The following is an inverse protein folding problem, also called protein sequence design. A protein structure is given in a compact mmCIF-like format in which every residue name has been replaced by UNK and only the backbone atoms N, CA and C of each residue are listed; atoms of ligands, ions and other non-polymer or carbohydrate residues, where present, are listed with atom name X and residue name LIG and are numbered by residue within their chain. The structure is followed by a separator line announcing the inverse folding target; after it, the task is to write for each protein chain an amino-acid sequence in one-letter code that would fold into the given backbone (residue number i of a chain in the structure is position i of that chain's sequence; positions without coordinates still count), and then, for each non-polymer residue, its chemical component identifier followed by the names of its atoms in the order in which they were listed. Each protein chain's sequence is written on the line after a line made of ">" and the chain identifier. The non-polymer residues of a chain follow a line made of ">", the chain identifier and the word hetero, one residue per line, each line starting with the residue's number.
data_IF_771238484665
#
_entry.id   IF_771238484665
#
_cell.length_a   1.000
_cell.length_b   1.000
_cell.length_c   1.000
_cell.angle_alpha   90.00
_cell.angle_beta   90.00
_cell.angle_gamma   90.00
#
_symmetry.space_group_name_H-M   'P 1'
#
loop_
_entity.id
_entity.type
_entity.pdbx_description
1 polymer ?
#
# COMPACT_ATOMS: atom_id res chain seq x y z
N UNK A 1 -37.69 -26.44 0.55
CA UNK A 1 -37.74 -25.91 -0.28
C UNK A 1 -37.36 -24.07 -0.25
N UNK A 2 -37.66 -23.59 0.98
CA UNK A 2 -37.65 -22.27 1.77
C UNK A 2 -35.95 -21.91 1.91
N UNK A 3 -35.01 -22.71 1.78
CA UNK A 3 -33.46 -22.21 2.39
C UNK A 3 -32.69 -22.50 1.06
N UNK A 4 -33.47 -23.37 0.39
CA UNK A 4 -32.82 -23.27 -1.59
C UNK A 4 -33.10 -22.13 -2.27
N UNK A 5 -34.56 -21.68 -2.19
CA UNK A 5 -34.60 -20.98 -2.79
C UNK A 5 -34.31 -19.08 -2.38
N UNK A 6 -34.30 -19.04 -0.81
CA UNK A 6 -33.65 -18.36 -0.34
C UNK A 6 -31.68 -18.50 -0.20
N UNK A 7 -31.29 -19.59 -0.63
CA UNK A 7 -30.27 -19.60 -1.40
C UNK A 7 -29.54 -18.87 -3.01
N UNK A 8 -30.72 -19.26 -3.18
CA UNK A 8 -30.72 -18.94 -4.97
C UNK A 8 -30.85 -17.32 -5.07
N UNK A 9 -31.59 -16.94 -4.42
CA UNK A 9 -31.83 -15.55 -4.36
C UNK A 9 -30.87 -14.27 -3.79
N UNK A 10 -30.26 -15.44 -2.41
CA UNK A 10 -29.08 -14.47 -1.98
C UNK A 10 -28.06 -14.23 -2.85
N UNK A 11 -27.42 -15.43 -3.66
CA UNK A 11 -26.22 -15.68 -4.91
C UNK A 11 -27.09 -15.29 -5.67
N UNK A 12 -28.19 -14.98 -6.46
CA UNK A 12 -28.66 -15.15 -7.76
C UNK A 12 -28.36 -13.54 -8.00
N UNK A 13 -28.29 -12.93 -6.48
CA UNK A 13 -27.85 -11.17 -6.56
C UNK A 13 -26.40 -10.87 -6.95
N UNK A 14 -25.91 -11.74 -6.60
CA UNK A 14 -24.41 -11.22 -6.28
C UNK A 14 -24.07 -12.27 -7.85
N UNK A 15 -24.67 -13.29 -8.30
CA UNK A 15 -24.50 -13.27 -10.02
C UNK A 15 -24.79 -11.77 -10.87
N UNK A 16 -26.29 -11.44 -10.90
CA UNK A 16 -26.63 -10.49 -11.27
C UNK A 16 -25.82 -9.28 -11.00
N UNK A 17 -24.79 -8.90 -9.84
CA UNK A 17 -23.90 -7.89 -10.11
C UNK A 17 -22.78 -8.17 -10.70
N UNK A 18 -21.95 -9.32 -10.47
CA UNK A 18 -20.89 -9.91 -11.74
C UNK A 18 -21.51 -9.79 -12.85
N UNK A 19 -22.38 -10.17 -13.59
CA UNK A 19 -23.24 -10.29 -14.87
C UNK A 19 -23.31 -8.71 -15.26
N UNK A 20 -23.55 -7.95 -14.28
CA UNK A 20 -23.63 -6.22 -14.36
C UNK A 20 -22.20 -5.85 -14.73
N UNK A 21 -21.11 -5.94 -13.53
CA UNK A 21 -19.76 -5.58 -13.91
C UNK A 21 -19.28 -5.92 -14.96
N UNK A 22 -19.54 -6.67 -15.54
CA UNK A 22 -18.98 -7.90 -17.25
C UNK A 22 -20.19 -6.71 -18.31
N UNK A 23 -21.17 -6.44 -18.01
CA UNK A 23 -21.65 -5.68 -19.17
C UNK A 23 -21.17 -4.52 -18.94
N UNK A 24 -20.78 -3.57 -18.07
CA UNK A 24 -20.35 -2.39 -17.99
C UNK A 24 -18.79 -2.60 -18.28
N UNK A 25 -18.25 -3.34 -18.06
CA UNK A 25 -16.43 -3.53 -18.55
C UNK A 25 -16.56 -3.56 -19.68
N UNK A 26 -17.96 -4.29 -20.85
CA UNK A 26 -18.21 -4.28 -21.98
C UNK A 26 -18.62 -3.31 -22.78
N UNK A 27 -19.24 -2.32 -22.16
CA UNK A 27 -19.73 -1.17 -22.33
C UNK A 27 -18.65 -0.15 -22.87
N UNK A 28 -17.75 -0.15 -21.26
CA UNK A 28 -16.82 1.17 -21.38
C UNK A 28 -16.07 0.32 -22.35
N UNK A 29 -15.11 -0.56 -22.73
CA UNK A 29 -14.81 -0.98 -24.10
C UNK A 29 -14.46 -0.05 -25.09
N UNK A 30 -16.27 0.10 -25.36
CA UNK A 30 -16.40 0.73 -26.64
C UNK A 30 -15.90 2.60 -26.84
N UNK A 31 -15.77 2.84 -25.01
CA UNK A 31 -14.96 4.57 -25.17
C UNK A 31 -13.95 4.51 -25.51
N UNK A 32 -13.64 4.78 -27.01
CA UNK A 32 -12.11 5.06 -27.69
C UNK A 32 -11.41 6.20 -26.74
N UNK A 33 -11.36 6.06 -25.19
CA UNK A 33 -10.63 7.02 -24.57
C UNK A 33 -9.14 5.77 -24.53
N UNK A 34 -7.69 6.55 -24.91
CA UNK A 34 -6.76 6.39 -25.13
C UNK A 34 -5.94 7.41 -24.48
N UNK A 35 -5.38 7.71 -23.29
CA UNK A 35 -4.72 8.39 -23.43
C UNK A 35 -3.37 8.67 -23.89
N UNK A 36 -3.00 9.57 -24.62
CA UNK A 36 -1.63 9.82 -25.26
C UNK A 36 -1.06 9.85 -24.22
N UNK A 37 0.00 8.45 -23.97
CA UNK A 37 1.25 8.79 -22.97
C UNK A 37 2.16 8.90 -23.78
N UNK A 38 2.53 8.73 -24.90
CA UNK A 38 3.57 9.41 -25.73
C UNK A 38 4.39 10.34 -25.48
N UNK A 39 3.99 11.73 -24.91
CA UNK A 39 4.31 12.58 -24.71
C UNK A 39 5.17 12.59 -23.24
N UNK A 40 4.62 11.76 -22.56
CA UNK A 40 4.52 11.07 -20.78
C UNK A 40 6.56 10.22 -21.26
N UNK A 41 6.18 9.13 -22.13
CA UNK A 41 7.36 8.14 -22.62
C UNK A 41 8.38 9.05 -23.10
N UNK A 42 8.60 10.33 -24.03
CA UNK A 42 9.52 10.95 -24.23
C UNK A 42 10.18 11.74 -23.14
N UNK A 43 8.98 12.44 -22.14
CA UNK A 43 9.50 13.14 -21.13
C UNK A 43 10.05 12.08 -20.27
N UNK A 44 9.49 10.78 -20.19
CA UNK A 44 10.61 9.76 -19.04
C UNK A 44 11.42 9.44 -19.46
N UNK A 45 11.67 8.85 -20.78
CA UNK A 45 13.32 8.97 -21.43
C UNK A 45 14.27 9.93 -21.23
N UNK A 46 13.69 11.42 -21.53
CA UNK A 46 14.67 12.51 -21.50
C UNK A 46 14.52 12.70 -19.45
N UNK A 47 14.13 12.18 -18.79
CA UNK A 47 14.06 12.78 -17.66
C UNK A 47 15.19 11.76 -17.05
N UNK A 48 15.22 10.24 -17.33
CA UNK A 48 16.34 9.00 -17.23
C UNK A 48 17.49 9.61 -17.94
N UNK A 49 17.13 10.57 -18.88
CA UNK A 49 18.59 10.47 -19.60
C UNK A 49 19.35 11.66 -18.83
N UNK A 50 18.45 12.85 -18.26
CA UNK A 50 18.90 13.70 -17.37
C UNK A 50 19.43 13.65 -16.40
N UNK A 51 18.96 12.25 -15.66
CA UNK A 51 18.68 11.71 -14.37
C UNK A 51 19.87 10.87 -14.64
N UNK A 52 20.66 10.18 -15.02
CA UNK A 52 21.87 9.66 -16.29
C UNK A 52 22.88 10.48 -15.96
N UNK A 53 22.65 11.49 -16.74
CA UNK A 53 23.67 12.58 -16.86
C UNK A 53 24.41 13.50 -15.71
N UNK A 54 23.30 13.76 -14.87
CA UNK A 54 23.70 14.27 -13.50
C UNK A 54 24.08 12.79 -12.58
N UNK A 55 23.79 12.45 -12.51
CA UNK A 55 24.91 10.84 -11.70
C UNK A 55 25.86 10.58 -12.25
N UNK A 56 26.20 10.52 -13.67
CA UNK A 56 27.64 10.33 -13.79
C UNK A 56 28.32 11.89 -13.92
N UNK A 57 27.59 12.63 -13.77
CA UNK A 57 28.18 13.90 -13.30
C UNK A 57 28.70 13.98 -11.87
N UNK A 58 28.25 12.46 -11.07
CA UNK A 58 27.89 13.14 -9.69
C UNK A 58 29.19 13.91 -9.09
N UNK A 59 28.47 14.63 -8.22
CA UNK A 59 28.77 16.37 -7.98
C UNK A 59 30.58 16.27 -7.93
N UNK A 60 31.14 17.38 -8.85
CA UNK A 60 32.37 17.95 -8.20
C UNK A 60 32.09 17.68 -6.65
N UNK A 61 33.28 18.06 -6.11
CA UNK A 61 33.60 17.71 -4.52
C UNK A 61 33.39 18.56 -3.64
N UNK A 62 33.06 19.94 -4.41
CA UNK A 62 32.18 21.30 -3.70
C UNK A 62 30.67 21.27 -3.43
N UNK A 63 30.07 20.25 -3.94
CA UNK A 63 28.57 20.00 -3.68
C UNK A 63 28.08 18.70 -2.49
N UNK A 64 29.43 17.63 -2.72
CA UNK A 64 29.39 16.47 -1.48
C UNK A 64 29.71 17.27 -0.48
N UNK A 65 30.86 17.86 -0.41
CA UNK A 65 30.92 19.53 0.81
C UNK A 65 29.86 20.09 1.52
N UNK A 66 28.73 20.19 1.25
CA UNK A 66 27.45 20.74 1.26
C UNK A 66 27.49 21.01 2.90
N UNK A 67 26.67 21.03 3.77
CA UNK A 67 26.56 20.45 5.54
C UNK A 67 25.31 19.61 5.20
N UNK A 68 23.99 20.23 4.85
CA UNK A 68 23.24 18.34 4.07
C UNK A 68 23.43 17.51 3.88
N UNK A 69 24.65 17.20 3.51
CA UNK A 69 24.64 15.95 3.17
C UNK A 69 25.35 15.30 4.03
N UNK A 70 26.46 16.01 4.48
CA UNK A 70 27.10 15.17 6.13
C UNK A 70 26.17 15.33 6.99
N UNK A 71 24.99 15.73 7.45
CA UNK A 71 23.67 16.17 8.38
C UNK A 71 22.63 15.09 7.84
N UNK A 72 22.31 14.56 6.37
CA UNK A 72 21.54 13.30 5.74
C UNK A 72 22.54 11.93 5.90
N UNK A 73 23.53 11.64 5.89
CA UNK A 73 24.64 10.55 5.94
C UNK A 73 24.38 10.51 7.51
N UNK A 74 24.74 11.09 8.26
CA UNK A 74 24.97 10.83 9.73
C UNK A 74 23.52 10.74 10.29
N UNK A 75 22.61 11.16 10.26
CA UNK A 75 20.89 10.88 10.38
C UNK A 75 21.06 9.42 9.90
N UNK A 76 21.20 9.09 8.48
CA UNK A 76 21.10 7.78 8.26
C UNK A 76 22.12 6.52 8.59
N UNK A 77 23.43 6.90 9.09
CA UNK A 77 24.17 5.58 9.49
C UNK A 77 23.62 5.63 11.34
N UNK A 78 23.33 6.71 11.77
CA UNK A 78 22.19 6.62 13.27
C UNK A 78 21.17 5.94 13.01
N UNK A 79 20.28 5.85 12.58
CA UNK A 79 19.44 5.15 11.98
C UNK A 79 19.62 3.70 11.84
N UNK A 80 20.49 3.75 10.77
CA UNK A 80 21.12 1.94 10.34
C UNK A 80 21.87 1.78 11.56
N UNK A 81 22.71 2.16 12.43
CA UNK A 81 23.11 1.20 13.78
C UNK A 81 22.11 1.53 14.42
N UNK A 82 21.59 2.04 14.89
CA UNK A 82 19.91 1.75 15.71
C UNK A 82 19.20 0.81 15.41
N UNK A 83 19.17 0.68 14.33
CA UNK A 83 18.26 -0.64 13.63
C UNK A 83 18.86 -1.86 13.71
N UNK A 84 20.19 -1.65 13.11
CA UNK A 84 20.82 -3.59 13.65
C UNK A 84 20.98 -3.53 14.84
N UNK A 85 21.09 -2.62 16.00
CA UNK A 85 21.00 -2.84 17.69
C UNK A 85 19.48 -3.62 17.75
N UNK A 86 18.46 -2.97 17.26
CA UNK A 86 16.96 -3.34 17.82
C UNK A 86 16.92 -4.64 17.31
N UNK A 87 17.29 -5.02 16.28
CA UNK A 87 17.30 -5.80 15.09
C UNK A 87 18.02 -7.25 16.17
N UNK A 88 19.13 -6.91 16.45
CA UNK A 88 19.83 -7.52 17.42
C UNK A 88 18.75 -8.19 18.87
N UNK A 89 18.52 -6.80 19.11
CA UNK A 89 17.69 -7.31 20.61
C UNK A 89 16.55 -8.02 20.17
N UNK A 90 15.95 -8.05 18.81
CA UNK A 90 14.78 -8.45 18.80
C UNK A 90 14.80 -10.13 18.55
N UNK A 91 15.84 -10.48 17.80
CA UNK A 91 16.15 -11.70 17.75
C UNK A 91 16.80 -13.02 19.17
N UNK A 92 17.84 -11.34 19.55
CA UNK A 92 18.05 -12.23 21.28
C UNK A 92 16.91 -12.94 21.69
N UNK A 93 15.73 -11.92 21.83
CA UNK A 93 14.66 -11.96 22.93
C UNK A 93 13.74 -12.98 22.01
N UNK A 94 13.52 -13.45 21.15
CA UNK A 94 12.76 -14.51 20.42
C UNK A 94 13.66 -15.65 20.54
N UNK A 95 14.71 -15.99 20.27
CA UNK A 95 15.52 -16.76 20.36
C UNK A 95 15.30 -17.26 21.72
N UNK A 96 15.61 -16.39 22.61
CA UNK A 96 15.18 -16.24 24.28
C UNK A 96 13.89 -17.12 24.83
N UNK A 97 13.03 -16.87 23.84
CA UNK A 97 11.50 -17.14 24.62
C UNK A 97 11.12 -16.02 25.22
N UNK A 98 11.45 -15.06 25.47
CA UNK A 98 11.70 -14.04 25.85
C UNK A 98 10.43 -12.90 25.04
N UNK A 99 9.34 -12.05 25.67
CA UNK A 99 8.04 -11.75 25.26
C UNK A 99 8.89 -10.23 25.26
N UNK A 100 9.26 -9.58 24.07
CA UNK A 100 9.48 -8.18 24.08
C UNK A 100 8.54 -7.31 24.58
N UNK A 101 7.49 -7.17 23.98
CA UNK A 101 6.12 -6.42 24.55
C UNK A 101 5.10 -7.19 24.94
N UNK A 102 4.07 -6.75 25.56
CA UNK A 102 2.97 -7.27 26.27
C UNK A 102 2.26 -7.16 25.00
N UNK A 103 1.62 -8.37 24.97
CA UNK A 103 0.31 -8.67 23.84
C UNK A 103 -0.80 -8.45 24.57
N UNK A 104 -1.75 -7.64 23.34
CA UNK A 104 -3.30 -6.94 23.91
C UNK A 104 -4.32 -8.54 24.16
N UNK A 105 -4.88 -8.17 25.48
CA UNK A 105 -5.79 -9.67 26.39
C UNK A 105 -7.07 -9.80 25.11
N UNK A 106 -7.16 -8.26 24.52
CA UNK A 106 -8.16 -8.23 23.73
C UNK A 106 -7.67 -8.64 22.63
N UNK A 107 -8.53 -9.54 21.55
CA UNK A 107 -8.04 -9.88 20.21
C UNK A 107 -9.29 -9.41 19.47
N UNK A 108 -9.04 -8.74 18.41
CA UNK A 108 -10.36 -8.58 17.06
C UNK A 108 -10.59 -9.81 16.50
N UNK A 109 -12.54 -9.44 16.88
CA UNK A 109 -13.07 -10.98 16.34
C UNK A 109 -14.03 -10.16 15.56
N UNK A 110 -13.62 -9.86 14.30
CA UNK A 110 -14.62 -9.55 13.63
C UNK A 110 -15.51 -10.83 13.03
N UNK A 111 -16.86 -10.98 12.85
CA UNK A 111 -17.61 -12.29 13.11
C UNK A 111 -17.35 -12.61 11.44
N UNK A 112 -17.42 -11.87 10.57
CA UNK A 112 -17.31 -12.14 9.37
C UNK A 112 -16.42 -13.42 8.67
N UNK A 113 -16.79 -14.23 7.95
CA UNK A 113 -15.96 -15.32 6.82
C UNK A 113 -15.80 -14.88 5.57
N UNK A 114 -15.10 -15.85 5.13
CA UNK A 114 -14.98 -15.88 3.36
C UNK A 114 -15.90 -15.80 2.83
N UNK A 115 -17.08 -15.99 2.62
CA UNK A 115 -18.24 -15.44 1.94
C UNK A 115 -18.91 -13.92 1.78
N UNK A 116 -18.66 -13.36 3.25
CA UNK A 116 -18.50 -12.00 3.49
C UNK A 116 -17.87 -11.24 3.00
N UNK A 117 -16.57 -11.84 3.14
CA UNK A 117 -15.23 -10.71 2.08
C UNK A 117 -15.92 -11.25 0.66
N UNK A 118 -15.96 -12.16 -0.09
CA UNK A 118 -16.39 -12.31 -1.55
C UNK A 118 -17.47 -11.18 -1.67
N UNK A 119 -18.52 -11.12 -0.86
CA UNK A 119 -20.10 -10.16 -1.33
C UNK A 119 -19.08 -8.96 -0.91
N UNK A 120 -18.58 -8.58 -0.30
CA UNK A 120 -17.89 -7.12 -0.22
C UNK A 120 -17.09 -6.76 -1.45
N UNK A 121 -16.22 -7.80 -1.68
CA UNK A 121 -15.37 -8.17 -2.66
C UNK A 121 -15.99 -7.36 -3.93
N UNK A 122 -17.16 -8.03 -4.73
CA UNK A 122 -18.15 -7.78 -5.48
C UNK A 122 -18.58 -7.08 -5.69
N UNK A 123 -18.82 -6.12 -4.40
CA UNK A 123 -19.53 -4.89 -4.58
C UNK A 123 -18.25 -3.88 -4.82
N UNK A 124 -17.23 -3.98 -4.30
CA UNK A 124 -15.96 -2.95 -4.53
C UNK A 124 -15.87 -2.90 -6.30
N UNK A 125 -15.53 -4.41 -6.92
CA UNK A 125 -15.51 -4.80 -8.19
C UNK A 125 -16.23 -4.25 -9.11
N UNK A 126 -17.71 -3.94 -8.69
CA UNK A 126 -18.59 -3.48 -9.60
C UNK A 126 -18.57 -2.10 -9.54
N UNK A 127 -18.37 -1.13 -8.20
CA UNK A 127 -18.20 -0.12 -8.21
C UNK A 127 -16.45 0.28 -8.90
N UNK A 128 -15.35 -0.04 -9.10
CA UNK A 128 -14.71 0.10 -9.70
C UNK A 128 -14.99 0.33 -11.19
N UNK A 129 -15.30 -0.92 -11.43
CA UNK A 129 -15.73 -0.75 -12.98
C UNK A 129 -16.58 0.67 -13.18
N UNK A 130 -18.03 1.12 -12.47
CA UNK A 130 -18.57 1.88 -12.50
C UNK A 130 -17.60 3.40 -12.98
N UNK A 131 -16.67 3.28 -11.70
CA UNK A 131 -15.53 4.53 -11.22
C UNK A 131 -14.79 4.27 -12.81
N UNK A 132 -14.46 3.28 -13.38
CA UNK A 132 -13.56 3.32 -14.14
C UNK A 132 -14.08 4.10 -15.64
N UNK A 133 -15.44 3.24 -15.93
CA UNK A 133 -16.22 3.56 -17.11
C UNK A 133 -16.56 5.18 -17.10
N UNK A 134 -17.14 5.79 -15.73
CA UNK A 134 -17.18 7.25 -15.41
C UNK A 134 -15.89 8.47 -15.84
N UNK A 135 -14.55 7.54 -15.59
CA UNK A 135 -13.50 8.17 -15.62
C UNK A 135 -12.77 8.25 -16.86
N UNK A 136 -13.13 7.33 -17.84
CA UNK A 136 -13.18 6.77 -19.26
C UNK A 136 -13.96 8.33 -19.90
N UNK A 137 -15.24 8.64 -19.70
CA UNK A 137 -16.32 9.02 -20.15
C UNK A 137 -15.92 10.82 -19.73
N UNK A 138 -15.24 10.63 -19.00
CA UNK A 138 -14.41 12.23 -18.07
C UNK A 138 -13.28 12.27 -19.00
N UNK A 139 -12.63 11.46 -19.32
CA UNK A 139 -11.41 11.65 -20.39
C UNK A 139 -11.77 11.78 -21.43
N UNK A 140 -13.15 11.60 -22.45
CA UNK A 140 -13.37 12.15 -24.04
C UNK A 140 -13.89 13.58 -23.61
N UNK A 141 -14.59 13.60 -22.31
CA UNK A 141 -15.53 15.27 -22.39
C UNK A 141 -13.92 16.15 -22.15
N UNK A 142 -13.34 15.65 -21.70
CA UNK A 142 -12.01 16.86 -21.30
C UNK A 142 -10.39 16.17 -21.81
N UNK A 143 -9.75 17.76 -22.07
CA UNK A 143 -8.94 17.36 -22.78
C UNK A 143 -7.42 16.86 -21.88
N UNK A 144 -7.23 15.29 -21.59
CA UNK A 144 -6.45 14.87 -20.73
C UNK A 144 -4.57 14.66 -20.89
N UNK A 145 -4.63 15.63 -20.30
CA UNK A 145 -2.48 15.79 -20.08
C UNK A 145 -2.17 14.36 -18.67
N UNK A 146 -1.29 14.27 -19.27
CA UNK A 146 -0.41 13.41 -18.04
C UNK A 146 -0.62 14.08 -16.58
N UNK A 147 -0.58 15.31 -16.28
CA UNK A 147 -1.25 15.77 -14.95
C UNK A 147 -2.80 15.49 -14.58
N UNK A 148 -3.68 15.64 -15.50
CA UNK A 148 -5.01 15.56 -15.49
C UNK A 148 -5.50 14.17 -15.57
N UNK A 149 -4.93 13.26 -15.86
CA UNK A 149 -4.71 11.80 -16.17
C UNK A 149 -4.15 11.30 -14.72
N UNK A 150 -3.15 11.73 -13.97
CA UNK A 150 -2.84 11.34 -13.13
C UNK A 150 -3.56 11.82 -11.28
N UNK A 151 -4.10 12.56 -11.71
CA UNK A 151 -5.14 13.74 -10.78
C UNK A 151 -6.37 12.70 -11.13
N UNK A 152 -6.87 12.16 -12.28
CA UNK A 152 -8.09 11.43 -11.90
C UNK A 152 -8.13 10.01 -11.66
N UNK A 153 -6.69 9.07 -11.54
CA UNK A 153 -6.31 8.27 -11.14
C UNK A 153 -6.24 8.12 -9.70
N UNK A 154 -5.86 9.00 -9.22
CA UNK A 154 -6.43 9.00 -7.66
C UNK A 154 -7.60 9.82 -7.57
N UNK A 155 -8.05 10.06 -7.91
CA UNK A 155 -9.27 10.13 -7.29
C UNK A 155 -9.77 9.58 -7.74
N UNK A 156 -9.86 8.29 -8.54
CA UNK A 156 -10.72 7.03 -8.41
C UNK A 156 -10.01 6.36 -7.14
N UNK A 157 -9.01 6.28 -7.25
CA UNK A 157 -8.63 5.25 -6.32
C UNK A 157 -9.00 5.79 -4.96
N UNK A 158 -8.98 7.18 -4.76
CA UNK A 158 -9.30 7.62 -3.02
C UNK A 158 -11.34 7.49 -2.96
N UNK A 159 -11.62 7.40 -3.93
CA UNK A 159 -13.25 6.93 -4.01
C UNK A 159 -13.39 5.14 -4.07
N UNK A 160 -12.63 4.58 -4.22
CA UNK A 160 -12.73 2.84 -4.52
C UNK A 160 -12.38 2.98 -2.42
N UNK A 161 -10.87 3.64 -2.19
CA UNK A 161 -10.73 3.51 -0.79
C UNK A 161 -11.77 3.84 -0.10
N UNK A 162 -12.52 5.04 0.00
CA UNK A 162 -13.62 5.47 0.70
C UNK A 162 -14.72 4.01 0.40
N UNK A 163 -14.97 4.07 -0.39
CA UNK A 163 -15.91 3.10 -0.50
C UNK A 163 -15.73 1.76 -0.07
N UNK A 164 -14.64 1.11 0.19
CA UNK A 164 -13.57 -0.48 1.06
C UNK A 164 -13.81 0.11 2.72
N UNK A 165 -13.62 1.53 2.95
CA UNK A 165 -14.20 1.54 3.84
C UNK A 165 -15.71 2.09 4.45
N UNK A 166 -16.24 2.79 3.77
CA UNK A 166 -18.13 2.80 3.74
C UNK A 166 -18.60 1.48 3.75
N UNK A 167 -17.78 0.40 2.79
CA UNK A 167 -18.60 -0.69 2.82
C UNK A 167 -18.41 -1.78 4.26
N UNK A 168 -16.95 -1.89 4.56
CA UNK A 168 -16.57 -2.27 5.49
C UNK A 168 -17.37 -2.05 7.04
N UNK A 169 -17.54 -0.24 6.75
CA UNK A 169 -17.86 0.11 8.57
C UNK A 169 -19.65 -0.60 8.08
N UNK A 170 -20.50 -0.36 6.94
CA UNK A 170 -21.86 -0.79 6.89
C UNK A 170 -21.72 -2.45 7.14
N UNK A 171 -21.16 -3.29 6.73
CA UNK A 171 -21.11 -4.43 7.05
C UNK A 171 -21.35 -5.14 8.72
N UNK A 172 -19.81 -3.92 9.32
CA UNK A 172 -19.77 -4.55 10.73
C UNK A 172 -21.17 -4.00 11.94
N UNK A 173 -21.65 -2.43 11.19
CA UNK A 173 -23.01 -2.56 11.77
C UNK A 173 -24.13 -2.74 11.69
N UNK A 174 -24.35 -3.07 10.31
CA UNK A 174 -25.48 -3.50 9.83
C UNK A 174 -25.59 -5.02 9.83
N UNK A 175 -24.95 -6.40 9.62
CA UNK A 175 -25.09 -7.75 9.08
C UNK A 175 -24.27 -8.02 10.83
N UNK A 176 -23.72 -7.26 11.56
CA UNK A 176 -22.97 -8.15 13.11
C UNK A 176 -23.00 -7.00 13.89
N UNK A 177 -23.63 -5.97 13.78
CA UNK A 177 -24.34 -4.70 14.82
C UNK A 177 -22.48 -4.29 15.62
N UNK A 178 -21.54 -4.69 15.24
CA UNK A 178 -20.42 -4.70 15.85
C UNK A 178 -19.85 -3.52 15.30
N UNK A 179 -18.65 -2.58 16.56
CA UNK A 179 -18.28 -1.26 16.36
C UNK A 179 -16.43 -1.35 15.95
N UNK A 180 -16.70 -0.74 14.86
CA UNK A 180 -15.13 -0.85 14.15
C UNK A 180 -13.88 -0.85 14.77
N UNK A 181 -14.15 -1.28 16.30
CA UNK A 181 -13.04 -2.05 17.67
C UNK A 181 -12.86 -2.85 17.34
N UNK A 182 -13.76 -4.07 16.49
CA UNK A 182 -13.57 -5.65 16.01
C UNK A 182 -12.73 -5.61 15.29
N UNK A 183 -12.54 -4.62 14.68
CA UNK A 183 -11.34 -5.14 13.60
C UNK A 183 -9.91 -4.18 14.59
N UNK A 184 -10.02 -3.94 15.47
CA UNK A 184 -8.72 -3.78 16.60
C UNK A 184 -8.65 -1.82 16.05
N UNK A 185 -9.55 -1.14 15.43
CA UNK A 185 -9.58 0.41 15.50
C UNK A 185 -10.52 0.89 17.14
N UNK A 186 -8.97 1.34 17.71
CA UNK A 186 -9.59 2.39 18.93
C UNK A 186 -8.82 3.52 18.86
N UNK A 187 -9.39 4.53 19.60
CA UNK A 187 -8.54 5.57 20.38
C UNK A 187 -7.60 5.67 21.53
N UNK A 188 -7.87 4.73 21.77
CA UNK A 188 -6.80 4.22 22.99
C UNK A 188 -5.85 4.13 22.68
N UNK A 189 -4.80 3.96 23.39
CA UNK A 189 -3.22 3.75 23.46
C UNK A 189 -3.03 3.92 21.96
N UNK A 190 -3.21 4.79 21.58
CA UNK A 190 -2.52 5.18 20.30
C UNK A 190 -0.99 5.98 19.81
N UNK A 191 -0.41 6.38 20.82
CA UNK A 191 0.76 6.85 20.96
C UNK A 191 1.87 5.54 21.52
N UNK A 192 1.00 4.63 22.40
CA UNK A 192 1.68 2.92 21.88
C UNK A 192 2.06 2.33 21.40
N UNK A 193 0.80 2.42 20.42
CA UNK A 193 1.05 1.48 18.78
C UNK A 193 1.52 2.69 17.64
N UNK A 194 1.62 3.62 18.00
CA UNK A 194 2.45 3.97 17.42
C UNK A 194 4.45 3.87 17.30
N UNK A 195 4.63 3.95 18.98
CA UNK A 195 5.88 4.07 19.28
C UNK A 195 6.59 2.08 19.18
N UNK A 196 5.32 1.26 19.25
CA UNK A 196 5.33 -0.06 18.25
C UNK A 196 5.88 0.08 17.50
N UNK A 197 4.75 0.59 16.27
CA UNK A 197 5.08 0.25 14.96
C UNK A 197 6.43 1.37 14.85
N UNK A 198 7.17 2.25 15.23
CA UNK A 198 8.33 2.84 15.03
C UNK A 198 9.50 1.70 15.40
N UNK A 199 9.10 1.45 16.61
CA UNK A 199 10.50 0.14 17.30
C UNK A 199 10.74 -1.26 16.19
N UNK A 200 9.48 -1.31 15.62
CA UNK A 200 9.18 -2.69 14.70
C UNK A 200 9.74 -2.68 13.50
N UNK A 201 9.50 -1.83 13.06
CA UNK A 201 9.89 -0.89 12.01
C UNK A 201 11.47 -0.71 12.02
N UNK A 202 11.89 -0.13 12.61
CA UNK A 202 13.30 -0.02 13.05
C UNK A 202 14.03 -1.00 13.02
N UNK A 203 13.58 -2.31 13.91
CA UNK A 203 14.02 -4.00 13.90
C UNK A 203 14.07 -4.52 12.27
N UNK A 204 12.82 -3.80 11.59
CA UNK A 204 12.82 -4.89 10.24
C UNK A 204 13.67 -4.18 9.39
N UNK A 205 14.31 -2.72 9.70
CA UNK A 205 15.21 -2.13 8.34
C UNK A 205 16.01 -3.20 8.12
N UNK A 206 17.13 -3.92 8.49
CA UNK A 206 18.10 -4.97 7.95
C UNK A 206 17.39 -5.61 7.29
N UNK A 207 16.61 -6.54 7.49
CA UNK A 207 15.62 -7.34 7.13
C UNK A 207 15.60 -7.54 5.60
N UNK A 208 14.55 -5.48 5.92
CA UNK A 208 14.11 -4.59 4.58
C UNK A 208 15.17 -4.84 3.45
N UNK A 209 16.01 -4.08 4.02
CA UNK A 209 17.61 -3.63 3.08
C UNK A 209 18.10 -5.20 2.52
N UNK A 210 18.21 -6.47 2.93
CA UNK A 210 18.29 -7.87 2.56
C UNK A 210 17.15 -8.01 1.45
N UNK A 211 16.01 -7.89 1.79
CA UNK A 211 15.21 -8.31 0.95
C UNK A 211 14.90 -7.40 -0.10
N UNK A 212 15.52 -6.14 -0.46
CA UNK A 212 15.87 -5.20 -1.54
C UNK A 212 16.85 -5.71 -2.34
N UNK A 213 17.73 -6.00 -1.51
CA UNK A 213 19.00 -6.58 -2.09
C UNK A 213 18.84 -7.79 -2.96
N UNK A 214 18.15 -8.39 -2.42
CA UNK A 214 18.37 -9.31 -2.85
C UNK A 214 17.20 -10.06 -4.12
N UNK A 215 15.88 -8.53 -4.35
CA UNK A 215 15.11 -8.22 -5.32
C UNK A 215 16.29 -7.92 -6.31
N UNK A 216 16.85 -6.68 -6.13
CA UNK A 216 17.95 -6.18 -6.93
C UNK A 216 18.81 -7.01 -8.11
N UNK A 217 19.82 -7.98 -6.91
CA UNK A 217 20.38 -9.30 -7.20
C UNK A 217 19.53 -9.91 -8.46
N UNK A 218 18.15 -10.51 -8.06
CA UNK A 218 17.41 -11.27 -9.01
C UNK A 218 16.69 -10.94 -10.35
N UNK A 219 16.61 -9.30 -10.28
CA UNK A 219 16.15 -8.40 -11.24
C UNK A 219 18.05 -8.53 -12.36
N UNK A 220 19.09 -8.09 -11.87
CA UNK A 220 20.38 -8.22 -12.25
C UNK A 220 20.54 -9.49 -13.43
N UNK A 221 20.53 -10.48 -12.51
CA UNK A 221 20.05 -12.17 -13.24
C UNK A 221 19.06 -12.37 -14.62
N UNK A 222 18.08 -11.77 -14.36
CA UNK A 222 17.23 -12.07 -15.65
C UNK A 222 17.10 -10.80 -16.71
N UNK A 223 18.04 -9.77 -16.13
CA UNK A 223 18.72 -9.04 -17.19
C UNK A 223 17.24 -8.10 -17.80
N UNK A 224 16.52 -7.85 -16.77
CA UNK A 224 14.89 -6.88 -16.80
C UNK A 224 15.54 -5.72 -15.83
N UNK A 225 15.97 -4.35 -15.90
CA UNK A 225 16.10 -3.80 -15.03
C UNK A 225 14.24 -3.17 -14.78
N UNK A 226 14.67 -2.48 -13.13
CA UNK A 226 13.34 -2.31 -12.98
C UNK A 226 12.98 -1.20 -13.34
N UNK A 227 11.35 -1.29 -14.00
CA UNK A 227 10.86 0.47 -14.60
C UNK A 227 10.54 1.12 -13.32
N UNK A 228 11.32 2.21 -13.16
CA UNK A 228 10.65 3.15 -12.32
C UNK A 228 9.20 3.78 -12.68
N UNK A 229 8.57 3.61 -10.78
CA UNK A 229 7.07 3.59 -10.62
C UNK A 229 6.39 4.98 -11.34
N UNK A 230 5.50 5.23 -12.23
CA UNK A 230 5.14 6.34 -12.67
C UNK A 230 4.84 7.81 -11.56
N UNK A 231 4.22 6.94 -10.02
CA UNK A 231 4.30 7.69 -8.64
C UNK A 231 5.56 8.72 -8.51
N UNK A 232 6.67 8.03 -8.54
CA UNK A 232 8.36 8.24 -8.95
C UNK A 232 8.57 9.21 -9.46
N UNK A 233 8.23 9.45 -9.93
CA UNK A 233 8.21 10.42 -11.72
C UNK A 233 7.58 11.79 -11.26
N UNK A 234 6.50 11.62 -10.79
CA UNK A 234 5.53 12.39 -10.55
C UNK A 234 6.42 13.54 -9.47
N UNK A 235 5.80 12.14 -8.25
CA UNK A 235 7.03 13.37 -6.73
C UNK A 235 8.31 14.05 -7.08
N UNK A 236 8.71 13.65 -8.02
CA UNK A 236 10.22 14.24 -8.37
C UNK A 236 10.31 15.81 -9.39
N UNK A 237 9.28 15.20 -10.23
CA UNK A 237 9.19 16.60 -11.17
C UNK A 237 7.86 17.59 -11.38
N UNK A 238 6.74 17.06 -10.38
CA UNK A 238 5.37 17.98 -10.29
C UNK A 238 5.76 19.45 -9.58
N UNK A 239 6.12 20.53 -10.22
CA UNK A 239 6.05 21.77 -9.63
C UNK A 239 4.61 22.48 -8.72
N UNK A 240 3.59 21.84 -9.07
CA UNK A 240 2.84 22.31 -8.36
C UNK A 240 2.19 21.88 -6.62
N UNK A 241 2.65 22.91 -5.92
CA UNK A 241 2.75 22.58 -4.39
C UNK A 241 1.58 21.67 -4.02
N UNK A 242 0.51 22.16 -4.21
CA UNK A 242 -0.60 21.63 -3.48
C UNK A 242 -1.04 20.41 -4.35
N UNK A 243 -0.92 19.76 -5.08
CA UNK A 243 -0.85 18.52 -6.23
C UNK A 243 -0.41 17.96 -5.19
N UNK A 244 1.30 18.05 -5.35
CA UNK A 244 2.52 17.88 -4.30
C UNK A 244 1.77 16.81 -3.42
N UNK A 245 1.26 18.04 -2.24
CA UNK A 245 0.74 17.87 -0.93
C UNK A 245 -0.17 17.03 -0.71
N UNK A 246 -1.05 16.65 -2.15
CA UNK A 246 -2.14 15.98 -2.20
C UNK A 246 -2.09 14.62 -2.33
N UNK A 247 -1.13 14.47 -3.25
CA UNK A 247 -0.51 13.26 -3.94
C UNK A 247 -0.10 12.48 -2.40
N UNK A 248 0.70 13.40 -2.09
CA UNK A 248 1.87 12.84 -0.40
C UNK A 248 0.86 12.46 0.71
N UNK A 249 0.07 12.95 0.84
CA UNK A 249 -0.97 12.40 1.76
C UNK A 249 -2.01 11.36 1.39
N UNK A 250 -1.91 10.97 0.54
CA UNK A 250 -2.80 10.21 -0.35
C UNK A 250 -2.29 8.57 0.02
N UNK A 251 -0.73 8.87 -0.86
CA UNK A 251 0.28 8.07 -0.56
C UNK A 251 0.44 7.27 0.80
N UNK A 252 0.96 8.26 1.91
CA UNK A 252 1.60 8.17 2.97
C UNK A 252 0.28 7.45 3.76
N UNK A 253 -0.91 8.74 3.79
CA UNK A 253 -2.19 8.42 4.96
C UNK A 253 -3.55 7.46 4.37
N UNK A 254 -4.01 8.13 3.20
CA UNK A 254 -4.93 7.72 3.15
C UNK A 254 -5.07 6.00 2.03
N UNK A 255 -4.24 5.58 1.61
CA UNK A 255 -4.14 4.58 0.79
C UNK A 255 -3.33 3.70 1.90
N UNK A 256 -2.61 3.47 3.14
CA UNK A 256 -2.11 2.81 4.07
C UNK A 256 -3.53 2.39 4.79
N UNK A 257 -4.45 3.51 5.56
CA UNK A 257 -5.31 3.26 5.89
C UNK A 257 -6.46 2.03 5.43
N UNK A 258 -6.84 2.61 4.19
CA UNK A 258 -7.41 1.81 3.33
C UNK A 258 -6.96 0.54 2.81
N UNK A 259 -6.23 -0.13 2.63
CA UNK A 259 -5.52 -0.88 2.46
C UNK A 259 -5.19 -1.88 3.51
N UNK A 260 -5.03 -1.36 4.89
CA UNK A 260 -4.70 -1.91 5.71
C UNK A 260 -6.31 -2.54 6.76
N UNK A 261 -7.21 -1.63 6.37
CA UNK A 261 -8.55 -2.10 6.81
C UNK A 261 -9.39 -3.27 5.75
N UNK A 262 -8.75 -3.11 4.15
CA UNK A 262 -8.78 -4.21 3.48
C UNK A 262 -8.80 -5.14 3.78
N UNK A 263 -6.84 -5.24 3.97
CA UNK A 263 -6.25 -7.06 3.83
C UNK A 263 -5.90 -7.40 5.08
N UNK A 264 -5.72 -6.43 6.33
CA UNK A 264 -5.66 -7.56 7.42
C UNK A 264 -7.30 -7.05 8.47
N UNK A 265 -8.15 -5.99 8.03
CA UNK A 265 -9.25 -5.53 8.90
C UNK A 265 -10.46 -7.12 7.91
N UNK A 266 -10.40 -6.85 6.79
CA UNK A 266 -11.60 -7.31 6.08
C UNK A 266 -10.83 -8.88 5.89
N UNK A 267 -9.87 -9.24 4.61
CA UNK A 267 -9.55 -10.41 4.44
C UNK A 267 -8.81 -11.29 5.08
N UNK A 268 -7.89 -11.35 5.94
CA UNK A 268 -6.75 -11.86 6.58
C UNK A 268 -7.62 -12.29 7.60
N UNK A 269 -8.34 -11.41 8.17
CA UNK A 269 -9.56 -12.29 9.13
C UNK A 269 -10.78 -12.87 8.94
N UNK A 270 -10.68 -13.08 7.90
CA UNK A 270 -12.00 -13.89 7.15
C UNK A 270 -11.54 -14.89 6.60
N UNK A 271 -9.70 -14.71 6.26
CA UNK A 271 -9.19 -16.10 5.78
C UNK A 271 -8.65 -17.35 6.68
N UNK A 272 -8.18 -16.54 8.31
CA UNK A 272 -7.86 -17.19 9.03
C UNK A 272 -8.44 -18.27 9.90
N UNK A 273 -10.15 -17.86 9.58
CA UNK A 273 -10.93 -18.57 10.59
C UNK A 273 -11.35 -20.02 9.58
N UNK A 274 -10.60 -19.55 8.12
CA UNK A 274 -10.62 -21.11 7.04
C UNK A 274 -9.75 -21.96 6.98
N UNK A 275 -8.55 -21.20 7.39
CA UNK A 275 -6.67 -22.09 7.24
C UNK A 275 -5.95 -22.23 8.52
N UNK A 276 -6.97 -21.07 9.18
CA UNK A 276 -5.74 -21.00 10.20
C UNK A 276 -4.71 -19.48 10.12
N UNK A 277 -3.91 -19.38 10.99
CA UNK A 277 -3.49 -18.21 11.30
C UNK A 277 -1.94 -17.83 10.40
N UNK A 278 -1.11 -19.15 10.25
CA UNK A 278 -0.22 -19.22 10.01
C UNK A 278 -0.51 -18.92 8.36
N UNK A 279 -0.95 -19.84 7.53
CA UNK A 279 -1.64 -19.87 6.15
C UNK A 279 -1.84 -18.65 5.61
N UNK A 280 -2.89 -18.13 6.45
CA UNK A 280 -3.95 -16.68 6.33
C UNK A 280 -2.93 -15.38 6.51
N UNK A 281 -1.63 -15.48 6.96
CA UNK A 281 -0.78 -14.71 7.08
C UNK A 281 0.45 -14.75 5.45
N UNK A 282 0.79 -15.98 5.43
CA UNK A 282 1.04 -15.84 4.11
C UNK A 282 1.01 -15.38 2.56
N UNK A 283 -0.90 -16.25 2.63
CA UNK A 283 -1.61 -15.98 1.36
C UNK A 283 -1.64 -14.72 1.64
N UNK A 284 -2.18 -13.98 2.91
CA UNK A 284 -2.45 -12.48 2.37
C UNK A 284 -1.57 -11.68 2.18
N UNK A 285 -0.07 -12.27 2.88
CA UNK A 285 0.77 -10.99 2.47
C UNK A 285 1.75 -11.20 1.11
N UNK A 286 1.50 -12.53 0.65
CA UNK A 286 1.45 -13.04 -1.11
C UNK A 286 0.58 -12.20 -1.80
N UNK A 287 -0.57 -12.08 -1.65
CA UNK A 287 -1.63 -11.72 -2.41
C UNK A 287 -1.56 -9.97 -2.51
N UNK A 288 -1.37 -9.37 -1.25
CA UNK A 288 -1.09 -7.93 -1.07
C UNK A 288 0.27 -7.38 -1.95
N UNK A 289 1.18 -8.47 -1.72
CA UNK A 289 2.74 -7.97 -3.02
C UNK A 289 2.43 -8.13 -4.27
N UNK A 290 1.31 -9.15 -4.67
CA UNK A 290 0.88 -9.96 -6.27
C UNK A 290 0.42 -8.34 -6.60
N UNK A 291 -0.58 -7.73 -5.59
CA UNK A 291 -1.76 -6.50 -6.42
C UNK A 291 -0.98 -5.63 -6.51
N UNK A 292 0.24 -4.75 -6.40
CA UNK A 292 1.31 -4.10 -6.37
C UNK A 292 1.88 -4.12 -7.69
N UNK A 293 1.97 -5.16 -8.68
CA UNK A 293 1.57 -5.52 -9.91
C UNK A 293 3.44 -4.81 -10.52
N UNK A 294 4.13 -5.36 -9.27
CA UNK A 294 5.79 -4.86 -9.25
C UNK A 294 6.35 -5.79 -9.20
N UNK A 295 7.06 -6.41 -9.76
CA UNK A 295 7.71 -8.20 -9.83
C UNK A 295 9.22 -7.84 -8.88
N UNK A 296 9.70 -6.87 -9.55
CA UNK A 296 11.11 -6.36 -8.42
C UNK A 296 10.80 -5.72 -7.18
N UNK A 297 9.82 -5.27 -6.98
CA UNK A 297 9.45 -4.79 -5.38
C UNK A 297 8.86 -6.33 -4.49
N UNK A 298 8.63 -6.92 -5.42
CA UNK A 298 7.82 -8.47 -5.00
C UNK A 298 8.53 -9.02 -3.31
N UNK A 299 9.42 -9.27 -2.75
CA UNK A 299 10.21 -9.52 -2.02
C UNK A 299 10.20 -8.40 -0.90
N UNK A 300 10.70 -6.79 -0.83
CA UNK A 300 10.35 -6.12 0.04
C UNK A 300 8.85 -5.86 0.17
N UNK A 301 7.83 -6.11 -0.64
CA UNK A 301 6.57 -5.66 -0.30
C UNK A 301 5.83 -7.04 0.51
N UNK A 302 6.52 -7.86 0.17
CA UNK A 302 5.71 -9.73 0.94
C UNK A 302 6.57 -9.68 2.67
N UNK A 303 7.43 -9.17 2.42
CA UNK A 303 8.43 -8.94 3.62
C UNK A 303 7.53 -8.00 4.61
N UNK A 304 7.34 -6.56 4.15
CA UNK A 304 6.72 -5.82 4.78
C UNK A 304 4.91 -6.45 5.35
N UNK A 305 4.37 -6.89 4.13
CA UNK A 305 3.01 -7.21 4.31
C UNK A 305 2.89 -8.28 5.18
N UNK A 306 3.97 -9.62 5.55
CA UNK A 306 4.36 -10.26 6.49
C UNK A 306 4.71 -9.55 8.03
N UNK A 307 5.38 -8.69 8.24
CA UNK A 307 5.76 -7.63 9.17
C UNK A 307 4.23 -7.13 9.66
N UNK A 308 3.49 -6.44 8.49
CA UNK A 308 1.70 -5.79 9.12
C UNK A 308 0.98 -7.05 9.79
N UNK A 309 0.90 -7.72 8.91
CA UNK A 309 -0.08 -8.87 9.33
C UNK A 309 0.49 -9.35 10.83
N UNK A 310 2.11 -9.82 10.99
CA UNK A 310 2.76 -10.53 12.23
C UNK A 310 1.90 -9.67 13.40
N UNK A 311 2.35 -8.26 13.23
CA UNK A 311 2.18 -7.25 14.15
C UNK A 311 0.62 -7.19 14.90
N UNK A 312 -0.28 -7.05 13.53
CA UNK A 312 -1.58 -7.20 13.56
C UNK A 312 -2.15 -8.50 14.74
N UNK A 313 -1.80 -9.28 14.34
CA UNK A 313 -2.05 -10.84 15.24
C UNK A 313 -1.43 -10.03 16.26
N UNK A 314 -0.41 -9.91 16.66
CA UNK A 314 -0.11 -9.70 17.73
C UNK A 314 -0.05 -8.90 19.20
N UNK A 315 -0.42 -7.75 17.96
CA UNK A 315 -0.84 -6.39 19.19
C UNK A 315 -2.57 -6.40 19.12
N UNK A 316 -3.34 -7.24 18.20
CA UNK A 316 -4.73 -7.16 17.99
C UNK A 316 -5.20 -5.74 17.85
N UNK A 317 -4.31 -4.55 17.53
CA UNK A 317 -4.34 -3.35 16.78
C UNK A 317 -4.12 -3.07 15.78
N UNK A 318 -5.28 -2.44 14.90
CA UNK A 318 -5.13 -2.26 13.19
C UNK A 318 -4.43 -0.92 13.00
N UNK A 319 -4.17 -0.04 14.25
CA UNK A 319 -3.56 0.95 14.05
C UNK A 319 -1.74 0.97 13.86
N UNK A 320 -1.95 -0.38 14.43
CA UNK A 320 0.52 -0.77 14.29
C UNK A 320 0.36 -1.07 12.97
N UNK A 321 -0.24 -2.17 12.04
CA UNK A 321 -0.22 -2.28 10.68
C UNK A 321 -0.02 -0.84 9.70
N UNK A 322 -1.05 -0.03 10.36
CA UNK A 322 -1.74 1.51 9.43
C UNK A 322 -0.48 1.88 9.93
N UNK A 323 0.42 2.13 10.78
CA UNK A 323 1.27 3.24 11.10
C UNK A 323 2.95 2.56 10.69
N UNK A 324 3.30 1.10 10.63
CA UNK A 324 4.05 0.89 9.99
C UNK A 324 3.96 1.11 8.68
N UNK A 325 2.91 0.93 7.74
CA UNK A 325 3.29 1.14 6.48
C UNK A 325 3.11 2.85 5.97
N UNK A 326 2.56 3.56 6.89
CA UNK A 326 2.23 5.44 6.67
C UNK A 326 3.86 5.38 6.98
N UNK A 327 4.72 4.97 7.84
CA UNK A 327 6.38 4.87 8.26
C UNK A 327 6.92 4.35 7.09
N UNK A 328 6.66 3.39 6.61
CA UNK A 328 7.15 3.02 5.45
C UNK A 328 7.61 3.96 4.01
N UNK A 329 6.22 4.20 3.72
CA UNK A 329 5.83 4.96 2.53
C UNK A 329 6.34 6.44 2.88
N UNK A 330 5.93 7.21 4.22
CA UNK A 330 6.67 8.12 4.48
C UNK A 330 7.82 8.27 4.25
N UNK A 331 8.93 6.96 4.78
CA UNK A 331 10.31 7.22 4.42
C UNK A 331 10.66 6.88 2.78
N UNK A 332 9.84 6.08 2.58
CA UNK A 332 10.32 6.34 0.84
C UNK A 332 9.56 7.93 -0.11
N UNK A 333 8.96 8.21 0.45
CA UNK A 333 8.27 9.96 -0.22
C UNK A 333 9.19 10.63 0.24
N UNK A 334 9.90 10.64 1.57
CA UNK A 334 11.22 11.77 2.15
C UNK A 334 12.55 11.39 1.46
N UNK A 335 12.83 10.39 0.76
CA UNK A 335 13.92 9.70 0.20
C UNK A 335 13.58 10.20 -1.34
N UNK A 336 12.77 10.15 -1.37
CA UNK A 336 12.15 11.10 -3.30
C UNK A 336 12.30 12.31 -3.13
N UNK A 337 11.82 12.90 -2.03
CA UNK A 337 11.82 14.36 -2.20
C UNK A 337 13.07 15.21 -1.80
N UNK A 338 13.94 13.94 -0.89
CA UNK A 338 15.16 14.02 -0.85
C UNK A 338 16.35 14.79 -1.96
N UNK A 339 16.20 13.45 -2.95
CA UNK A 339 16.87 13.43 -4.22
C UNK A 339 16.15 14.29 -5.23
N UNK A 340 15.14 14.85 -5.21
CA UNK A 340 14.40 16.05 -5.65
C UNK A 340 15.01 17.46 -5.27
N UNK A 341 15.28 17.29 -3.95
CA UNK A 341 16.15 18.58 -4.00
C UNK A 341 17.62 18.73 -4.40
N UNK A 342 18.12 17.45 -3.96
CA UNK A 342 19.45 17.50 -5.08
C UNK A 342 19.46 17.79 -6.13
N UNK A 343 18.21 17.08 -7.02
CA UNK A 343 18.42 17.49 -8.30
C UNK A 343 18.09 18.74 -9.26
N UNK A 344 17.18 19.85 -7.94
CA UNK A 344 17.13 20.85 -8.66
C UNK A 344 18.04 21.91 -7.59
N UNK A 345 18.75 21.33 -7.20
CA UNK A 345 20.03 22.78 -6.20
C UNK A 345 21.59 22.81 -7.37
#
# INVERSE_FOLDING_TARGET
>A
MGRLYKFIDEFGFYIFILFSTFVISILGSFIPFKVDLKPYYTRLVMLEQILEDKVAHFPSPDLISRPVWYLFAFIFVIIFFSAVVIFLYLIFNFLSRKRVMATSNFRPCPLWNMKDFFKIFIWILFWIEVISVFQDFMGMVFVYNFRTYLINSLCGSLMVDLLTIFLLIYWLRRHYHQKITAVGISLSHTIQDFKRAVFYYLGFLPVLFLLIYAGIFIAHRIQKPSPPQPLFYFLLFENDKLILTLVIIFVVILGPIAEELFFRGLFYNALKKSIGVFQAMLVSSILFAVLHMNIFGFLPIFGLALLFVFMYERTASLKVPIFLHMLHNGFLVAMIVFVRIFIQS
#
